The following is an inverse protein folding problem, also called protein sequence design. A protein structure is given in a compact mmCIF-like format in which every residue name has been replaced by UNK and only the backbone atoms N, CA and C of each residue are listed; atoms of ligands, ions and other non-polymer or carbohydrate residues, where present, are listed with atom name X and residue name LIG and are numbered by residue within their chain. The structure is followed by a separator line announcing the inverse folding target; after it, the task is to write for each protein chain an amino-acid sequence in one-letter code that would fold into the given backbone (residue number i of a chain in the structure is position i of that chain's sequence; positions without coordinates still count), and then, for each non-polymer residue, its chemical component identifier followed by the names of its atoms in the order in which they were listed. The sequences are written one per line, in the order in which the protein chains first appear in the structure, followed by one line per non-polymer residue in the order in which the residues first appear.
data_IF_194452334723
#
_entry.id   IF_194452334723
#
_cell.length_a   1.000
_cell.length_b   1.000
_cell.length_c   1.000
_cell.angle_alpha   90.00
_cell.angle_beta   90.00
_cell.angle_gamma   90.00
#
_symmetry.space_group_name_H-M   'P 1'
#
loop_
_entity.id
_entity.type
_entity.pdbx_description
1 polymer ?
#
# COMPACT_ATOMS: atom_id res chain seq x y z
N UNK A 1 -7.32 1.18 -23.73
CA UNK A 1 -7.22 0.81 -22.32
C UNK A 1 -6.08 0.67 -21.98
N UNK A 2 -5.48 1.44 -21.36
CA UNK A 2 -3.96 1.30 -20.43
C UNK A 2 -3.87 -0.15 -19.96
N UNK A 3 -2.63 -0.47 -19.42
CA UNK A 3 -2.73 -1.73 -19.32
C UNK A 3 -2.47 -1.44 -17.54
N UNK A 4 -3.08 -2.30 -16.54
CA UNK A 4 -2.64 -2.30 -15.19
C UNK A 4 -1.41 -2.16 -14.93
N UNK A 5 -0.85 -1.23 -13.87
CA UNK A 5 0.62 -1.45 -13.85
C UNK A 5 0.80 -1.82 -12.39
N UNK A 6 -0.50 -2.10 -11.51
CA UNK A 6 -0.37 -2.83 -10.31
C UNK A 6 -1.88 -3.79 -10.72
N UNK A 7 -1.81 -5.32 -11.02
CA UNK A 7 -3.23 -6.02 -10.52
C UNK A 7 -4.29 -6.13 -9.75
N UNK A 8 -5.33 -6.35 -9.53
CA UNK A 8 -6.04 -6.80 -7.78
C UNK A 8 -5.66 -6.99 -6.94
N UNK A 9 -5.32 -8.34 -7.56
CA UNK A 9 -4.39 -9.14 -6.57
C UNK A 9 -3.53 -8.78 -5.65
N UNK A 10 -2.37 -7.63 -6.49
CA UNK A 10 -1.68 -7.18 -5.72
C UNK A 10 -1.91 -6.02 -5.30
N UNK A 11 -2.90 -5.50 -5.38
CA UNK A 11 -3.50 -4.24 -4.38
C UNK A 11 -4.27 -4.63 -3.03
N UNK A 12 -4.79 -5.70 -3.30
CA UNK A 12 -5.13 -7.00 -1.91
C UNK A 12 -4.13 -7.37 -1.05
N UNK A 13 -2.81 -8.07 -1.88
CA UNK A 13 -2.47 -8.06 -0.91
C UNK A 13 -1.17 -6.63 -0.19
N UNK A 14 -1.10 -5.78 -0.89
CA UNK A 14 -0.47 -4.75 -0.05
C UNK A 14 -1.34 -4.15 0.83
N UNK A 15 -2.67 -3.69 1.09
CA UNK A 15 -3.76 -3.67 1.15
C UNK A 15 -4.05 -4.79 2.77
N UNK A 16 -3.63 -6.17 2.64
CA UNK A 16 -3.49 -6.95 3.94
C UNK A 16 -2.58 -6.59 4.77
N UNK A 17 -1.16 -6.24 4.08
CA UNK A 17 -0.01 -6.09 4.74
C UNK A 17 -0.37 -4.78 5.50
N UNK A 18 -0.87 -3.26 4.85
CA UNK A 18 -1.00 -2.74 6.02
C UNK A 18 -2.13 -2.78 6.94
N UNK A 19 -3.18 -3.51 6.66
CA UNK A 19 -4.04 -3.78 8.05
C UNK A 19 -3.24 -4.55 8.89
N UNK A 20 -2.38 -5.22 9.07
CA UNK A 20 -1.87 -6.37 9.39
C UNK A 20 -0.62 -5.10 10.23
N UNK A 21 0.61 -4.86 9.73
CA UNK A 21 1.37 -3.59 10.26
C UNK A 21 0.55 -2.86 11.06
N UNK A 22 -0.70 -2.34 10.56
CA UNK A 22 -1.29 -1.57 11.89
C UNK A 22 -2.10 -2.33 13.29
N UNK A 23 -2.36 -3.12 12.69
CA UNK A 23 -3.28 -3.98 13.98
C UNK A 23 -1.72 -4.65 14.81
N UNK A 24 -0.79 -4.92 14.35
CA UNK A 24 -0.06 -6.09 15.42
C UNK A 24 1.47 -5.46 15.48
N UNK A 25 1.95 -4.39 14.69
CA UNK A 25 3.04 -3.98 14.45
C UNK A 25 3.11 -2.27 14.53
N UNK A 26 2.42 -1.33 15.02
CA UNK A 26 2.30 0.00 15.51
C UNK A 26 2.66 0.70 14.10
N UNK A 27 1.64 -0.02 13.24
CA UNK A 27 2.00 1.37 11.82
C UNK A 27 1.05 2.02 11.90
N UNK A 28 1.72 3.60 12.05
CA UNK A 28 0.31 4.30 12.13
C UNK A 28 0.01 4.76 10.70
N UNK A 29 -1.89 4.05 10.23
CA UNK A 29 -1.98 3.96 9.48
C UNK A 29 -2.30 5.15 9.08
N UNK A 30 -2.98 6.36 10.26
CA UNK A 30 -3.59 7.25 10.03
C UNK A 30 -3.24 8.67 9.58
N UNK A 31 -1.26 8.17 10.38
CA UNK A 31 -0.40 9.40 10.11
C UNK A 31 0.22 9.32 8.11
N UNK A 32 0.03 8.08 8.12
CA UNK A 32 0.71 7.55 6.59
C UNK A 32 -0.04 8.11 6.19
N UNK A 33 -1.77 7.97 6.29
CA UNK A 33 -2.60 8.76 4.91
C UNK A 33 -2.29 10.64 5.26
N UNK A 34 -2.51 11.01 6.27
CA UNK A 34 -1.99 12.53 6.14
C UNK A 34 -0.93 13.00 5.54
N UNK A 35 0.49 12.02 5.31
CA UNK A 35 1.48 12.43 4.72
C UNK A 35 0.94 12.13 3.18
N UNK A 36 0.30 11.64 2.86
CA UNK A 36 -0.05 11.31 1.56
C UNK A 36 -0.88 12.51 0.62
N UNK A 37 -1.35 13.24 1.24
CA UNK A 37 -2.10 14.50 1.19
C UNK A 37 -3.55 14.18 -0.08
N UNK A 38 -3.82 12.83 0.17
CA UNK A 38 -5.16 12.24 -0.41
C UNK A 38 -6.35 12.53 0.56
N UNK A 39 -6.01 12.57 1.82
CA UNK A 39 -7.21 13.02 2.52
C UNK A 39 -6.85 14.46 3.27
N UNK A 40 -8.10 15.25 3.77
CA UNK A 40 -7.57 16.01 4.18
C UNK A 40 -7.94 15.95 6.24
N UNK A 41 -6.57 16.47 6.21
CA UNK A 41 -6.51 16.00 8.03
C UNK A 41 -7.80 15.64 9.40
N UNK A 42 -8.65 16.56 8.77
CA UNK A 42 -9.81 17.19 9.50
C UNK A 42 -10.71 15.92 9.51
N UNK A 43 -10.73 14.86 8.25
CA UNK A 43 -11.37 13.28 8.44
C UNK A 43 -10.42 12.35 8.88
N UNK A 44 -9.55 12.44 9.18
CA UNK A 44 -8.79 11.49 9.89
C UNK A 44 -8.74 11.69 11.76
N UNK A 45 -9.62 12.59 11.77
CA UNK A 45 -9.85 12.55 13.68
C UNK A 45 -10.61 11.33 13.88
N UNK A 46 -11.00 10.43 13.74
CA UNK A 46 -11.48 8.83 14.02
C UNK A 46 -10.13 7.75 13.50
N UNK A 47 -9.65 7.36 14.59
CA UNK A 47 -8.91 6.05 13.88
C UNK A 47 -9.63 5.16 13.38
N UNK A 48 -11.14 4.40 13.75
CA UNK A 48 -11.56 3.48 13.25
C UNK A 48 -11.80 4.21 11.41
N UNK A 49 -12.11 5.60 11.06
CA UNK A 49 -12.68 5.94 9.46
C UNK A 49 -11.36 6.19 9.30
N UNK A 50 -9.77 5.83 9.51
CA UNK A 50 -8.76 5.62 8.45
C UNK A 50 -8.32 4.04 7.55
N UNK A 51 -9.16 3.11 7.93
CA UNK A 51 -9.65 1.80 7.44
C UNK A 51 -10.55 1.81 6.69
N UNK A 52 -11.61 2.83 6.59
CA UNK A 52 -12.40 3.06 5.86
C UNK A 52 -12.26 4.01 4.34
N UNK A 53 -11.63 4.88 5.14
CA UNK A 53 -10.95 5.89 4.08
C UNK A 53 -10.16 5.47 2.86
N UNK A 54 -9.31 4.63 3.30
CA UNK A 54 -7.81 4.07 2.72
C UNK A 54 -8.77 3.12 1.59
N UNK A 55 -9.50 2.30 2.13
CA UNK A 55 -10.50 1.64 1.31
C UNK A 55 -11.07 1.88 0.22
N UNK A 56 -11.74 3.56 0.78
CA UNK A 56 -11.96 4.15 -0.39
C UNK A 56 -11.13 5.08 -1.24
N UNK A 57 -9.84 4.98 -1.35
CA UNK A 57 -8.53 5.49 -1.76
C UNK A 57 -8.43 4.55 -2.92
N UNK A 58 -7.91 3.07 -2.17
CA UNK A 58 -7.49 2.19 -3.13
C UNK A 58 -8.84 1.97 -4.57
N UNK A 59 -9.98 2.07 -4.13
CA UNK A 59 -11.21 1.51 -4.94
C UNK A 59 -11.34 3.39 -5.93
N UNK A 60 -10.45 4.47 -5.49
CA UNK A 60 -10.48 5.26 -6.43
C UNK A 60 -9.38 5.68 -7.27
N UNK A 61 -8.90 4.84 -6.76
CA UNK A 61 -7.16 5.36 -7.58
C UNK A 61 -7.54 4.32 -9.16
N UNK A 62 -6.52 5.48 -10.45
CA UNK A 62 -6.51 4.84 -11.08
C UNK A 62 -5.76 4.09 -11.53
N UNK A 63 -5.45 2.75 -11.06
CA UNK A 63 -3.91 1.97 -11.14
C UNK A 63 -3.52 1.86 -13.11
N UNK A 64 -4.19 2.78 -13.65
CA UNK A 64 -3.60 2.41 -15.21
C UNK A 64 -2.57 4.04 -15.15
N UNK A 65 -2.79 4.90 -14.07
CA UNK A 65 -1.85 5.73 -14.22
C UNK A 65 -0.86 5.91 -13.16
N UNK A 66 -0.03 6.16 -13.15
CA UNK A 66 1.69 6.23 -12.44
C UNK A 66 1.22 7.34 -11.21
N UNK A 67 0.92 8.71 -12.25
CA UNK A 67 0.53 9.94 -10.87
C UNK A 67 -0.44 9.54 -10.15
N UNK A 68 -1.58 8.90 -10.58
CA UNK A 68 -2.83 8.54 -9.79
C UNK A 68 -2.10 7.39 -8.61
N UNK A 69 -1.48 6.81 -9.04
CA UNK A 69 -0.56 5.62 -7.84
C UNK A 69 0.25 6.09 -7.10
N UNK A 70 1.40 7.42 -7.08
CA UNK A 70 2.44 7.86 -6.39
C UNK A 70 2.14 7.94 -5.42
N UNK A 71 1.10 8.84 -4.90
CA UNK A 71 0.69 9.40 -3.51
C UNK A 71 0.90 7.89 -2.62
N UNK A 72 0.01 7.15 -3.04
CA UNK A 72 -0.08 5.85 -2.41
C UNK A 72 0.81 4.43 -1.65
N UNK A 73 2.16 5.41 -2.64
CA UNK A 73 3.11 3.80 -2.54
C UNK A 73 3.84 4.10 -1.08
N UNK A 74 3.73 5.31 -0.44
CA UNK A 74 4.77 5.44 0.39
C UNK A 74 3.78 5.09 1.79
N UNK A 75 2.56 4.89 1.76
CA UNK A 75 1.86 4.09 2.92
C UNK A 75 2.20 2.22 2.80
N UNK A 76 2.19 2.05 1.63
CA UNK A 76 2.78 0.49 1.28
C UNK A 76 4.07 0.28 1.77
N UNK A 77 5.06 0.84 1.05
CA UNK A 77 6.45 0.93 1.81
C UNK A 77 6.41 1.13 3.26
N UNK A 78 5.87 1.92 3.89
CA UNK A 78 6.30 1.83 4.68
C UNK A 78 5.45 0.75 6.14
N UNK A 79 4.55 0.45 5.92
CA UNK A 79 3.88 -0.47 6.33
C UNK A 79 4.61 -2.06 5.90
N UNK A 80 5.26 -2.42 5.07
CA UNK A 80 5.77 -3.22 4.30
C UNK A 80 6.92 -3.32 5.16
N UNK A 81 7.73 -2.24 5.50
CA UNK A 81 9.31 -1.85 6.39
C UNK A 81 8.78 -2.48 7.34
N UNK A 82 7.76 -1.94 8.25
CA UNK A 82 7.15 -2.03 9.57
C UNK A 82 6.69 -3.35 9.93
N UNK A 83 6.40 -4.34 9.22
CA UNK A 83 5.81 -5.74 9.47
C UNK A 83 7.21 -6.91 9.34
N UNK A 84 7.44 -7.39 10.63
CA UNK A 84 9.08 -8.44 10.79
C UNK A 84 8.44 -9.23 9.65
N UNK A 85 9.44 -9.56 8.98
CA UNK A 85 10.02 -10.42 7.83
C UNK A 85 9.81 -12.28 8.34
N UNK A 86 9.03 -12.48 9.55
CA UNK A 86 9.05 -13.57 10.35
C UNK A 86 7.50 -13.71 10.18
N UNK A 87 6.83 -12.79 9.91
CA UNK A 87 5.03 -13.42 8.93
C UNK A 87 5.30 -13.72 7.46
N UNK A 88 5.68 -15.18 7.90
CA UNK A 88 6.42 -15.60 6.47
C UNK A 88 4.99 -16.00 5.57
N UNK A 89 3.99 -15.59 5.04
CA UNK A 89 3.07 -15.50 4.57
C UNK A 89 2.63 -13.94 3.99
N UNK A 90 2.56 -12.84 4.60
CA UNK A 90 2.25 -11.67 3.61
C UNK A 90 3.39 -11.26 3.07
N UNK A 91 4.57 -10.59 3.39
CA UNK A 91 5.86 -10.69 3.12
C UNK A 91 5.97 -11.32 1.27
N UNK A 92 5.87 -12.67 1.88
CA UNK A 92 5.84 -14.37 0.19
C UNK A 92 4.90 -13.34 -0.32
N UNK A 93 3.54 -13.51 -0.09
CA UNK A 93 2.34 -13.02 -1.23
C UNK A 93 2.68 -11.81 -1.62
N UNK A 94 2.92 -10.64 -0.75
CA UNK A 94 3.64 -9.64 -1.60
C UNK A 94 4.46 -9.29 -2.11
N UNK A 95 5.81 -10.15 -1.98
CA UNK A 95 6.52 -10.17 -3.24
C UNK A 95 6.44 -11.21 -4.44
N UNK A 96 5.62 -12.33 -4.41
CA UNK A 96 5.34 -13.16 -5.22
C UNK A 96 4.31 -11.71 -6.15
N UNK A 97 3.31 -11.59 -5.48
CA UNK A 97 2.38 -9.97 -6.32
C UNK A 97 2.59 -9.51 -7.29
N UNK A 98 3.82 -8.24 -6.38
CA UNK A 98 4.19 -7.91 -6.89
C UNK A 98 5.26 -7.94 -8.23
N UNK A 99 6.41 -9.19 -7.82
CA UNK A 99 7.24 -10.05 -9.12
C UNK A 99 6.13 -10.05 -9.98
N UNK A 100 5.27 -10.40 -10.10
CA UNK A 100 3.96 -10.79 -10.80
C UNK A 100 3.40 -9.52 -11.67
N UNK A 101 3.77 -8.50 -11.40
CA UNK A 101 3.29 -6.74 -11.91
C UNK A 101 5.13 -6.04 -12.53
N UNK A 102 5.95 -7.22 -12.01
CA UNK A 102 7.21 -6.42 -13.05
C UNK A 102 7.65 -5.66 -11.64
N UNK A 103 7.34 -5.63 -10.14
CA UNK A 103 7.91 -4.73 -9.22
C UNK A 103 8.69 -5.56 -8.07
N UNK A 104 9.33 -5.05 -7.53
CA UNK A 104 9.71 -5.51 -6.15
C UNK A 104 9.75 -4.40 -5.30
N UNK A 105 9.38 -4.31 -3.96
CA UNK A 105 10.13 -3.58 -2.71
C UNK A 105 11.30 -3.79 -2.28
N UNK A 106 12.48 -2.77 -2.30
CA UNK A 106 13.57 -2.84 -2.15
C UNK A 106 13.95 -1.65 -1.79
N UNK A 107 14.66 -1.41 -0.17
CA UNK A 107 15.12 -0.19 0.30
C UNK A 107 14.19 0.77 0.49
N UNK A 108 13.37 0.33 0.82
CA UNK A 108 12.04 1.36 0.93
C UNK A 108 11.67 2.11 -0.24
N UNK A 109 11.52 1.45 -1.12
CA UNK A 109 11.61 1.87 -2.47
C UNK A 109 10.22 1.10 -3.58
N UNK A 110 9.16 1.39 -4.20
CA UNK A 110 8.63 0.33 -5.08
C UNK A 110 9.40 0.63 -6.31
N UNK A 111 10.03 -0.29 -6.89
CA UNK A 111 11.16 -0.30 -7.90
C UNK A 111 10.28 -1.39 -9.03
N UNK A 112 10.55 -1.37 -10.54
CA UNK A 112 10.03 -1.56 -11.39
C UNK A 112 11.52 -2.90 -11.68
N UNK A 113 11.29 -3.81 -12.12
CA UNK A 113 12.40 -5.13 -12.20
C UNK A 113 12.20 -4.89 -13.87
N UNK A 114 13.41 -4.63 -14.02
CA UNK A 114 13.66 -4.45 -15.73
C UNK A 114 13.51 -5.88 -15.99
N UNK A 115 13.07 -5.69 -17.70
CA UNK A 115 12.91 -7.39 -18.25
C UNK A 115 13.87 -7.92 -18.78
#
# INVERSE_FOLDING_TARGET
MGALILREETVEALRECVLIAEEMHLFGLKEALEHTGLIASEELKDPYRARFLFDGILKSINWTDTDSIGPIIPVFVDAYAESPINFHTIHRRVDRELACDGFQIKEGELIRLRP
#
